data_IF_434914520812
#
_entry.id   IF_434914520812
#
_cell.length_a   1.000
_cell.length_b   1.000
_cell.length_c   1.000
_cell.angle_alpha   90.00
_cell.angle_beta   90.00
_cell.angle_gamma   90.00
#
_symmetry.space_group_name_H-M   'P 1'
#
loop_
_entity.id
_entity.type
_entity.pdbx_description
1 polymer ?
#
# COMPACT_ATOMS: atom_id res chain seq x y z
N UNK A 1 -9.85 4.20 8.48
CA UNK A 1 -9.87 4.89 9.65
C UNK A 1 -10.03 4.70 11.05
N UNK A 2 -8.92 4.35 11.88
CA UNK A 2 -8.88 4.58 13.56
C UNK A 2 -8.37 5.37 14.04
N UNK A 3 -9.43 6.34 14.36
CA UNK A 3 -9.33 7.40 14.77
C UNK A 3 -10.38 7.97 15.53
N UNK A 4 -10.36 8.47 17.23
CA UNK A 4 -11.64 8.99 18.01
C UNK A 4 -11.65 10.62 17.46
N UNK A 5 -11.75 10.89 15.59
CA UNK A 5 -11.50 12.76 14.85
C UNK A 5 -12.94 13.04 14.81
N UNK A 6 -12.84 13.82 16.10
CA UNK A 6 -14.82 14.20 16.05
C UNK A 6 -14.83 15.11 14.95
N UNK A 7 -14.85 14.80 13.56
CA UNK A 7 -15.62 15.68 12.19
C UNK A 7 -16.52 16.53 12.79
N UNK A 8 -16.01 17.73 12.17
CA UNK A 8 -16.70 18.94 12.71
C UNK A 8 -18.02 18.63 12.45
N UNK A 9 -19.02 18.95 13.10
CA UNK A 9 -20.30 18.72 12.59
C UNK A 9 -21.56 19.87 11.46
N UNK A 10 -21.24 19.29 10.89
CA UNK A 10 -21.85 20.26 9.30
C UNK A 10 -23.23 20.19 9.26
N UNK A 11 -23.68 19.10 9.67
CA UNK A 11 -25.22 19.80 9.60
C UNK A 11 -25.80 20.26 10.85
N UNK A 12 -27.29 20.74 10.65
CA UNK A 12 -28.07 21.66 11.32
C UNK A 12 -28.05 21.12 12.83
N UNK A 13 -28.09 19.14 13.19
CA UNK A 13 -28.25 19.25 14.32
C UNK A 13 -27.12 17.89 14.42
N UNK A 14 -26.97 17.64 15.37
CA UNK A 14 -26.54 16.20 15.95
C UNK A 14 -27.21 15.05 15.69
N UNK A 15 -28.39 15.09 15.10
CA UNK A 15 -29.13 13.85 14.73
C UNK A 15 -28.99 13.82 13.37
N UNK A 16 -28.78 14.73 12.73
CA UNK A 16 -28.55 15.08 10.79
C UNK A 16 -27.38 15.71 10.64
N UNK A 17 -26.24 15.05 10.85
CA UNK A 17 -24.79 15.54 10.92
C UNK A 17 -24.64 15.32 9.32
N UNK A 18 -25.42 15.03 8.40
CA UNK A 18 -25.25 14.85 7.18
C UNK A 18 -26.34 15.43 5.98
N UNK A 19 -26.96 16.40 6.90
CA UNK A 19 -28.18 17.03 5.62
C UNK A 19 -27.35 17.71 4.85
N UNK A 20 -26.29 18.01 5.08
CA UNK A 20 -25.94 18.74 3.67
C UNK A 20 -25.37 17.39 2.21
N UNK A 21 -25.35 16.56 2.67
CA UNK A 21 -24.58 15.37 1.41
C UNK A 21 -26.27 15.16 0.82
N UNK A 22 -27.75 15.31 1.40
CA UNK A 22 -29.09 15.42 0.91
C UNK A 22 -28.83 16.23 -0.53
N UNK A 23 -28.41 17.29 -0.84
CA UNK A 23 -28.04 18.07 -1.81
C UNK A 23 -27.24 17.52 -2.53
N UNK A 24 -26.46 16.53 -2.55
CA UNK A 24 -25.12 15.99 -3.48
C UNK A 24 -26.68 15.19 -4.37
N UNK A 25 -27.72 14.55 -4.10
CA UNK A 25 -28.01 13.55 -4.93
C UNK A 25 -29.09 13.89 -6.25
N UNK A 26 -28.76 15.46 -6.64
CA UNK A 26 -28.75 15.66 -8.15
C UNK A 26 -27.80 16.37 -8.89
N UNK A 27 -27.70 14.82 -10.16
CA UNK A 27 -27.13 15.12 -11.16
C UNK A 27 -25.72 16.19 -11.06
N UNK A 28 -24.60 15.64 -11.04
CA UNK A 28 -23.39 15.64 -11.53
C UNK A 28 -22.73 17.27 -11.12
N UNK A 29 -23.33 17.94 -9.79
CA UNK A 29 -22.60 18.81 -9.73
C UNK A 29 -20.96 18.85 -9.06
N UNK A 30 -20.36 19.41 -9.62
CA UNK A 30 -18.94 19.23 -9.37
C UNK A 30 -18.65 19.43 -7.70
N UNK A 31 -18.01 18.73 -6.78
CA UNK A 31 -18.23 18.95 -5.07
C UNK A 31 -17.29 20.52 -4.82
N UNK A 32 -18.41 21.10 -4.46
CA UNK A 32 -17.48 22.80 -3.98
C UNK A 32 -18.26 22.89 -3.09
N UNK A 33 -17.49 23.23 -1.79
CA UNK A 33 -17.46 22.53 -0.48
C UNK A 33 -17.65 24.29 -0.36
N UNK A 34 -18.75 24.63 0.55
CA UNK A 34 -18.53 25.70 1.49
C UNK A 34 -17.67 26.47 1.91
N UNK A 35 -17.06 27.42 1.28
CA UNK A 35 -15.54 27.85 2.05
C UNK A 35 -16.09 28.67 3.60
N UNK A 36 -15.22 28.01 4.53
CA UNK A 36 -15.67 28.41 5.67
C UNK A 36 -13.90 29.77 5.42
N UNK A 37 -14.95 31.05 5.90
CA UNK A 37 -13.59 31.92 5.53
C UNK A 37 -12.99 31.81 6.82
N UNK A 38 -13.08 31.15 8.21
CA UNK A 38 -12.39 31.39 9.31
C UNK A 38 -11.66 29.73 9.60
N UNK A 39 -11.46 29.42 8.28
CA UNK A 39 -10.07 28.39 8.42
C UNK A 39 -8.91 28.23 9.40
N UNK A 40 -8.66 28.50 10.38
CA UNK A 40 -7.15 28.65 11.01
C UNK A 40 -6.85 26.95 11.04
N UNK A 41 -6.21 26.66 9.80
CA UNK A 41 -5.81 25.28 10.39
C UNK A 41 -3.89 25.20 9.45
N UNK A 42 -3.36 23.94 10.34
CA UNK A 42 -1.67 24.21 9.72
C UNK A 42 -1.90 22.83 9.14
N UNK A 43 -1.20 22.94 8.03
CA UNK A 43 -0.98 22.02 7.14
C UNK A 43 0.33 21.32 7.01
N UNK A 44 1.37 20.69 7.39
CA UNK A 44 2.45 20.12 7.08
C UNK A 44 2.57 19.00 6.56
N UNK A 45 3.49 18.96 5.75
CA UNK A 45 3.45 17.67 4.36
C UNK A 45 4.86 17.77 4.36
N UNK A 46 5.43 16.59 5.07
CA UNK A 46 6.97 15.70 4.60
C UNK A 46 7.04 14.86 2.95
N UNK A 47 7.30 15.37 2.35
CA UNK A 47 7.69 14.69 1.01
C UNK A 47 8.65 14.62 0.65
N UNK A 48 9.01 13.18 0.10
CA UNK A 48 10.92 12.59 -0.03
C UNK A 48 11.38 13.31 -0.64
N UNK A 49 12.79 13.98 -0.52
CA UNK A 49 13.61 14.06 -1.13
C UNK A 49 13.70 13.34 -1.88
N UNK A 50 14.57 11.95 -2.39
CA UNK A 50 14.54 11.15 -2.88
C UNK A 50 13.64 10.13 -2.91
N UNK A 51 13.18 9.42 -3.94
CA UNK A 51 12.10 8.58 -3.95
C UNK A 51 12.99 6.76 -4.00
N UNK A 52 12.93 6.46 -2.92
CA UNK A 52 13.37 5.01 -2.44
C UNK A 52 12.64 4.06 -2.17
N UNK A 53 13.26 2.67 -1.86
CA UNK A 53 12.63 1.81 -1.15
C UNK A 53 12.18 1.97 0.37
N UNK A 54 13.34 2.80 0.97
CA UNK A 54 12.63 3.34 2.79
C UNK A 54 12.03 4.55 2.68
N UNK A 55 12.56 5.66 1.49
CA UNK A 55 11.40 6.98 1.76
C UNK A 55 11.01 7.32 0.60
N UNK A 56 9.93 6.15 0.18
CA UNK A 56 8.82 6.47 -0.79
C UNK A 56 7.12 7.10 0.09
N UNK A 57 7.11 6.65 1.56
CA UNK A 57 6.44 7.81 2.00
C UNK A 57 6.13 8.99 2.01
N UNK A 58 4.62 9.56 1.96
CA UNK A 58 4.49 10.83 2.09
C UNK A 58 3.84 10.73 3.45
N UNK A 59 4.37 11.65 4.40
CA UNK A 59 3.74 11.98 5.90
C UNK A 59 3.13 13.26 5.66
N UNK A 60 2.00 13.57 6.69
CA UNK A 60 1.80 14.70 7.19
C UNK A 60 0.93 14.86 7.94
N UNK A 61 0.67 16.16 8.71
CA UNK A 61 -0.20 15.90 9.40
C UNK A 61 -1.11 17.77 9.47
N UNK A 62 -2.44 17.57 9.98
CA UNK A 62 -3.37 18.54 9.89
C UNK A 62 -4.06 18.72 11.46
N UNK A 63 -3.64 20.32 11.54
CA UNK A 63 -4.16 20.60 12.80
C UNK A 63 -4.81 21.50 12.85
N UNK A 64 -5.83 21.64 13.89
CA UNK A 64 -7.08 23.05 13.98
C UNK A 64 -5.69 24.26 15.10
N UNK A 65 -5.76 25.32 14.80
CA UNK A 65 -5.22 26.45 15.11
C UNK A 65 -6.81 26.71 16.53
N UNK A 66 -7.67 26.45 16.57
CA UNK A 66 -8.94 26.86 17.24
C UNK A 66 -8.42 26.26 18.43
N UNK A 67 -8.83 26.90 19.40
CA UNK A 67 -8.73 26.37 21.25
C UNK A 67 -9.95 25.15 21.07
N UNK A 68 -9.61 23.61 22.07
CA UNK A 68 -10.64 23.32 22.39
C UNK A 68 -11.58 23.16 22.60
N UNK A 69 -11.75 23.92 23.19
CA UNK A 69 -13.38 24.50 23.33
C UNK A 69 -13.85 25.30 22.38
N UNK A 70 -13.37 25.67 21.32
CA UNK A 70 -14.34 26.42 19.41
C UNK A 70 -15.08 25.07 19.40
N UNK A 71 -16.25 25.38 19.07
CA UNK A 71 -16.95 24.66 17.47
C UNK A 71 -16.31 23.74 16.66
N UNK A 72 -15.26 24.92 16.31
CA UNK A 72 -14.43 24.65 14.63
C UNK A 72 -13.50 23.57 15.41
N UNK A 73 -13.04 23.56 16.49
CA UNK A 73 -11.45 22.90 16.48
C UNK A 73 -11.86 21.32 16.30
N UNK A 74 -10.60 20.81 15.56
CA UNK A 74 -10.73 19.22 15.45
C UNK A 74 -9.70 18.79 16.29
N UNK A 75 -8.83 17.44 16.16
CA UNK A 75 -7.81 17.32 16.81
C UNK A 75 -6.88 16.83 15.96
N UNK A 76 -5.59 16.85 15.65
CA UNK A 76 -4.54 16.50 14.80
C UNK A 76 -5.02 15.37 13.84
N UNK A 77 -5.17 15.37 12.50
CA UNK A 77 -5.23 14.26 11.94
C UNK A 77 -3.91 14.23 11.11
N UNK A 78 -3.54 12.68 11.09
CA UNK A 78 -2.58 12.53 10.70
C UNK A 78 -2.58 11.96 9.08
N UNK A 79 -1.56 12.30 8.11
CA UNK A 79 -1.94 12.19 6.57
C UNK A 79 -1.02 11.32 6.01
N UNK A 80 -0.96 9.92 5.40
CA UNK A 80 -0.81 9.20 4.51
C UNK A 80 -0.77 9.16 3.30
N UNK A 81 0.08 9.05 2.63
CA UNK A 81 0.17 8.66 0.81
C UNK A 81 1.80 8.08 0.80
N UNK A 82 1.71 7.75 -0.87
CA UNK A 82 2.79 7.70 -1.36
C UNK A 82 3.07 8.05 -2.91
N UNK A 83 3.87 8.19 -3.33
CA UNK A 83 3.92 8.55 -4.40
C UNK A 83 3.50 7.09 -6.01
N UNK A 84 3.08 7.87 -6.84
CA UNK A 84 2.78 7.06 -7.65
C UNK A 84 3.39 5.99 -8.78
N UNK A 85 2.93 5.29 -9.60
CA UNK A 85 4.47 4.64 -10.65
C UNK A 85 4.74 5.57 -11.27
N UNK A 86 4.46 6.60 -11.93
CA UNK A 86 4.92 7.37 -12.82
C UNK A 86 6.15 8.72 -12.17
N UNK A 87 6.14 8.40 -10.40
CA UNK A 87 7.45 9.11 -10.24
C UNK A 87 8.62 8.57 -9.80
N UNK A 88 9.60 9.45 -10.19
CA UNK A 88 11.37 8.89 -10.48
C UNK A 88 11.46 7.88 -9.09
N UNK A 89 11.58 6.96 -9.47
CA UNK A 89 11.97 6.03 -8.38
C UNK A 89 13.30 5.95 -8.50
N UNK A 90 14.33 5.80 -7.39
CA UNK A 90 15.61 5.50 -7.77
C UNK A 90 16.05 4.32 -6.87
N UNK A 91 16.00 2.98 -7.67
CA UNK A 91 16.49 1.86 -7.11
C UNK A 91 18.17 2.12 -5.88
N UNK A 92 18.03 1.74 -5.08
CA UNK A 92 19.00 1.38 -3.85
C UNK A 92 20.07 0.14 -4.30
N UNK A 93 21.15 0.86 -4.54
CA UNK A 93 22.53 -0.12 -5.08
C UNK A 93 22.68 -1.41 -4.41
N UNK A 94 22.61 -2.49 -4.71
CA UNK A 94 23.93 -3.61 -4.42
C UNK A 94 23.40 -4.67 -3.63
N UNK A 95 24.05 -4.05 -2.09
CA UNK A 95 23.89 -4.72 -1.32
C UNK A 95 22.76 -5.81 -0.30
N UNK A 96 21.74 -4.97 -0.49
CA UNK A 96 20.20 -5.41 0.13
C UNK A 96 19.80 -6.57 -1.11
N UNK A 97 19.62 -5.89 -2.01
CA UNK A 97 19.13 -7.10 -3.26
C UNK A 97 20.38 -8.05 -3.21
N UNK A 98 21.53 -8.18 -3.36
CA UNK A 98 22.51 -8.96 -3.65
C UNK A 98 22.41 -9.83 -2.72
N UNK A 99 22.20 -9.48 -1.39
CA UNK A 99 22.07 -10.44 -0.56
C UNK A 99 20.82 -11.27 -0.44
N UNK A 100 19.86 -10.74 -1.11
CA UNK A 100 18.60 -11.90 -0.64
C UNK A 100 18.72 -12.71 -2.35
N UNK A 101 19.42 -12.18 -3.21
CA UNK A 101 19.38 -12.94 -4.88
C UNK A 101 20.65 -14.54 -4.25
N UNK A 102 21.82 -14.04 -3.29
CA UNK A 102 22.82 -15.19 -3.17
C UNK A 102 22.07 -15.99 -1.72
N UNK A 103 20.98 -15.38 -0.94
CA UNK A 103 20.59 -16.33 0.15
C UNK A 103 19.51 -17.47 -1.05
N UNK A 104 18.90 -17.45 -1.63
CA UNK A 104 18.62 -18.48 -2.61
C UNK A 104 19.37 -19.53 -2.98
N UNK A 105 20.69 -19.47 -2.52
CA UNK A 105 21.58 -20.38 -3.39
C UNK A 105 21.42 -21.79 -1.98
N UNK A 106 21.39 -21.03 -1.12
CA UNK A 106 20.86 -22.35 -0.24
C UNK A 106 19.79 -23.10 0.06
N UNK A 107 19.55 -23.97 -1.00
CA UNK A 107 18.97 -25.27 -1.10
C UNK A 107 17.59 -25.44 -0.22
N UNK A 108 16.84 -24.70 -0.64
CA UNK A 108 15.16 -24.60 -0.28
C UNK A 108 14.38 -23.80 -1.41
N UNK A 109 14.74 -23.61 -2.69
CA UNK A 109 14.94 -22.93 -3.95
C UNK A 109 13.34 -23.91 -4.62
N UNK A 110 12.29 -23.65 -4.55
CA UNK A 110 11.25 -24.62 -5.46
C UNK A 110 11.43 -24.61 -6.85
N UNK A 111 12.38 -25.98 -7.02
CA UNK A 111 12.25 -26.93 -8.53
C UNK A 111 11.64 -26.18 -9.39
N UNK A 112 10.06 -26.14 -9.31
CA UNK A 112 9.35 -25.58 -10.21
C UNK A 112 9.47 -23.81 -10.50
N UNK A 113 10.22 -23.08 -9.90
CA UNK A 113 10.29 -21.78 -10.62
C UNK A 113 11.69 -21.57 -11.53
N UNK A 114 12.33 -22.46 -11.64
CA UNK A 114 13.92 -22.70 -12.08
C UNK A 114 14.09 -22.76 -13.80
N UNK A 115 12.05 -23.48 -14.17
CA UNK A 115 12.49 -23.81 -15.06
C UNK A 115 11.59 -23.29 -16.34
N UNK A 116 10.58 -22.02 -15.89
CA UNK A 116 10.19 -21.18 -16.75
C UNK A 116 10.06 -19.82 -15.96
N UNK A 117 11.08 -19.00 -16.11
CA UNK A 117 10.97 -17.61 -15.72
C UNK A 117 11.37 -16.86 -16.85
N UNK A 118 9.85 -15.96 -17.48
CA UNK A 118 10.24 -15.34 -18.53
C UNK A 118 12.02 -14.23 -18.32
N UNK A 119 12.63 -14.30 -19.10
CA UNK A 119 14.21 -13.61 -19.09
C UNK A 119 13.81 -12.81 -20.61
N UNK A 120 13.01 -11.86 -21.37
CA UNK A 120 12.64 -11.43 -22.45
C UNK A 120 12.93 -9.75 -21.74
N UNK A 121 12.99 -9.20 -22.95
CA UNK A 121 13.01 -7.61 -23.00
C UNK A 121 11.95 -6.87 -22.23
N UNK A 122 10.54 -7.91 -22.70
CA UNK A 122 9.41 -7.22 -22.21
C UNK A 122 8.85 -7.71 -21.26
N UNK A 123 9.64 -7.89 -20.04
CA UNK A 123 9.82 -7.99 -18.83
C UNK A 123 8.62 -7.44 -17.92
N UNK A 124 8.99 -6.35 -18.21
CA UNK A 124 8.74 -5.05 -17.44
C UNK A 124 7.02 -4.86 -17.62
N UNK A 125 6.99 -4.78 -19.24
CA UNK A 125 5.70 -4.43 -19.83
C UNK A 125 4.89 -5.87 -19.67
N UNK A 126 5.37 -7.02 -19.48
CA UNK A 126 4.10 -8.01 -19.13
C UNK A 126 3.72 -8.33 -17.67
N UNK A 127 5.08 -7.47 -16.58
CA UNK A 127 4.82 -7.89 -15.29
C UNK A 127 3.98 -6.31 -14.98
N UNK A 128 3.87 -5.17 -15.20
CA UNK A 128 3.02 -4.19 -15.20
C UNK A 128 1.59 -4.52 -15.72
N UNK A 129 1.42 -4.72 -16.73
CA UNK A 129 -0.11 -5.74 -17.45
C UNK A 129 -0.11 -6.61 -16.33
N UNK A 130 0.14 -7.33 -15.82
CA UNK A 130 -0.55 -8.26 -14.79
C UNK A 130 -0.71 -7.98 -13.44
N UNK A 131 0.52 -7.11 -13.10
CA UNK A 131 0.54 -6.76 -11.56
C UNK A 131 -0.36 -5.52 -11.59
N UNK A 132 -0.52 -4.18 -12.35
CA UNK A 132 -1.42 -3.27 -12.21
C UNK A 132 -2.85 -3.48 -11.80
N UNK A 133 -3.24 -4.13 -12.97
CA UNK A 133 -5.08 -4.62 -12.86
C UNK A 133 -5.71 -5.70 -12.05
N UNK A 134 -4.38 -6.62 -11.69
CA UNK A 134 -5.18 -8.05 -10.84
C UNK A 134 -4.42 -8.05 -9.95
N UNK A 135 -5.85 -8.94 -8.88
CA UNK A 135 -5.19 -9.01 -7.73
C UNK A 135 -5.00 -10.41 -7.66
N UNK A 136 -3.25 -10.40 -7.21
CA UNK A 136 -2.80 -12.17 -6.88
C UNK A 136 -3.19 -12.94 -5.83
N UNK A 137 -3.76 -13.61 -6.11
CA UNK A 137 -4.19 -14.72 -4.79
C UNK A 137 -3.06 -15.28 -4.44
N UNK A 138 -2.61 -15.18 -2.98
CA UNK A 138 -1.71 -15.31 -2.10
C UNK A 138 -1.54 -16.95 -1.56
N UNK A 139 -1.02 -17.63 -1.92
CA UNK A 139 -0.77 -19.08 -1.49
C UNK A 139 0.25 -19.11 -0.10
N UNK A 140 -0.45 -18.35 1.07
CA UNK A 140 0.12 -18.39 2.00
C UNK A 140 0.13 -19.88 2.57
N UNK A 141 1.70 -20.52 2.97
CA UNK A 141 1.41 -21.37 3.63
C UNK A 141 1.31 -23.14 3.12
N UNK A 142 2.26 -23.41 1.87
CA UNK A 142 1.84 -24.41 0.86
C UNK A 142 2.24 -25.21 0.85
N UNK A 143 3.38 -25.38 2.06
CA UNK A 143 4.04 -26.74 2.56
C UNK A 143 3.74 -26.98 3.99
N UNK A 144 2.55 -27.10 4.28
CA UNK A 144 2.28 -27.47 5.65
C UNK A 144 2.24 -28.48 5.91
N UNK A 145 3.13 -29.55 6.23
CA UNK A 145 2.72 -31.14 6.62
C UNK A 145 3.52 -31.22 7.83
N UNK A 146 4.52 -30.27 8.76
CA UNK A 146 4.28 -30.34 10.30
C UNK A 146 4.17 -28.77 11.12
N UNK A 147 3.67 -28.96 12.04
CA UNK A 147 3.60 -28.47 13.20
C UNK A 147 2.99 -27.06 12.94
N UNK A 148 1.88 -26.93 13.27
CA UNK A 148 0.72 -25.67 13.23
C UNK A 148 0.93 -23.97 13.43
N UNK A 149 2.24 -24.10 14.06
CA UNK A 149 2.68 -22.66 14.72
C UNK A 149 3.27 -22.33 13.49
N UNK A 150 4.24 -22.63 12.61
CA UNK A 150 4.73 -21.94 11.07
C UNK A 150 3.52 -21.85 10.09
N UNK A 151 2.63 -22.80 10.08
CA UNK A 151 1.44 -22.80 9.38
C UNK A 151 0.49 -21.45 9.58
N UNK A 152 0.59 -20.37 10.36
CA UNK A 152 0.15 -19.53 11.16
C UNK A 152 0.42 -18.20 10.78
N UNK A 153 1.76 -18.24 10.58
CA UNK A 153 2.73 -17.13 10.34
C UNK A 153 2.08 -16.68 8.41
N UNK A 154 1.88 -14.90 8.44
CA UNK A 154 1.19 -14.57 7.45
C UNK A 154 2.90 -13.31 6.58
N UNK A 155 3.53 -14.57 6.13
CA UNK A 155 4.85 -14.43 5.64
C UNK A 155 5.61 -12.94 6.62
N UNK A 156 5.83 -11.91 5.55
CA UNK A 156 6.60 -10.99 6.10
C UNK A 156 5.67 -9.24 7.14
N UNK A 157 4.45 -9.87 6.15
CA UNK A 157 3.07 -9.17 6.95
C UNK A 157 2.98 -8.85 8.06
N UNK A 158 2.55 -7.72 9.43
CA UNK A 158 2.73 -7.62 10.52
C UNK A 158 1.17 -7.48 10.94
N UNK A 159 0.17 -9.14 11.13
CA UNK A 159 -1.08 -9.08 11.52
C UNK A 159 -0.95 -8.86 13.04
N UNK A 160 -1.71 -8.06 13.71
CA UNK A 160 -2.04 -7.75 14.99
C UNK A 160 -2.91 -8.95 15.59
N UNK A 161 -2.82 -9.30 16.43
CA UNK A 161 -3.33 -10.39 17.37
C UNK A 161 -4.62 -10.35 17.38
N UNK A 162 -5.31 -8.94 17.49
CA UNK A 162 -7.07 -8.80 17.74
C UNK A 162 -7.92 -8.96 15.73
N UNK A 163 -6.46 -8.77 14.95
CA UNK A 163 -6.91 -9.08 13.64
C UNK A 163 -6.84 -10.62 12.91
N UNK A 164 -5.74 -11.39 13.96
CA UNK A 164 -5.79 -12.66 14.12
C UNK A 164 -6.72 -13.63 14.35
N UNK A 165 -7.38 -13.13 15.57
CA UNK A 165 -8.62 -14.02 15.79
C UNK A 165 -10.00 -13.82 15.30
N UNK A 166 -10.11 -12.70 14.16
CA UNK A 166 -11.40 -12.15 13.32
C UNK A 166 -10.93 -13.25 12.11
N UNK A 167 -9.68 -13.87 11.55
CA UNK A 167 -9.46 -14.81 11.09
C UNK A 167 -9.05 -16.58 11.40
N UNK A 168 -10.45 -16.99 11.83
CA UNK A 168 -10.34 -18.58 12.33
C UNK A 168 -9.93 -19.59 11.83
N UNK A 169 -10.04 -19.14 10.04
CA UNK A 169 -9.63 -19.97 9.01
C UNK A 169 -8.64 -19.59 8.55
N UNK A 170 -7.44 -18.74 9.23
CA UNK A 170 -6.38 -17.89 8.88
C UNK A 170 -6.39 -17.13 7.54
N UNK A 171 -5.99 -17.14 6.83
CA UNK A 171 -5.69 -16.06 5.44
C UNK A 171 -6.01 -17.29 4.16
N UNK A 172 -7.29 -18.21 3.95
CA UNK A 172 -7.42 -18.63 2.98
C UNK A 172 -8.04 -17.60 2.06
N UNK A 173 -7.94 -17.05 0.99
CA UNK A 173 -9.06 -16.36 0.58
C UNK A 173 -8.38 -15.01 0.66
N UNK A 174 -7.03 -14.38 1.28
CA UNK A 174 -6.11 -13.01 1.06
C UNK A 174 -5.55 -13.10 -0.32
N UNK A 175 -5.56 -12.25 -0.90
CA UNK A 175 -5.23 -11.55 -2.25
C UNK A 175 -4.30 -10.53 -2.01
N UNK A 176 -2.80 -10.43 -2.75
CA UNK A 176 -1.88 -9.31 -2.92
C UNK A 176 -2.39 -8.70 -4.01
N UNK A 177 -2.27 -7.38 -3.28
CA UNK A 177 -2.57 -6.23 -4.63
C UNK A 177 -1.36 -5.66 -4.58
N UNK A 178 -0.93 -5.37 -6.07
CA UNK A 178 0.38 -4.49 -6.25
C UNK A 178 0.27 -2.92 -6.76
N UNK A 179 0.84 -2.34 -6.29
CA UNK A 179 0.83 -0.69 -5.97
C UNK A 179 2.22 -0.26 -6.43
N UNK A 180 2.31 0.98 -7.43
CA UNK A 180 3.53 1.57 -7.40
C UNK A 180 4.51 0.98 -8.10
N UNK A 181 4.35 0.07 -8.66
CA UNK A 181 4.89 -0.82 -9.50
C UNK A 181 5.88 -0.13 -10.36
N UNK A 182 7.23 -0.19 -10.23
CA UNK A 182 8.41 0.21 -11.15
C UNK A 182 9.62 -0.71 -11.58
N UNK A 183 9.46 -0.41 -12.86
CA UNK A 183 10.50 -1.48 -13.45
C UNK A 183 11.29 -1.14 -14.43
N UNK A 184 13.07 -0.79 -14.12
CA UNK A 184 13.82 -0.62 -15.18
C UNK A 184 14.66 -1.55 -15.91
N UNK A 185 14.66 -1.70 -16.62
CA UNK A 185 15.42 -2.67 -17.26
C UNK A 185 16.81 -2.32 -17.47
N UNK A 186 18.08 -2.75 -17.29
CA UNK A 186 19.20 -2.92 -17.64
C UNK A 186 19.99 -3.71 -18.74
N UNK A 187 20.45 -2.82 -19.94
CA UNK A 187 20.90 -3.78 -20.79
C UNK A 187 22.50 -4.38 -20.53
N UNK A 188 23.16 -5.23 -19.75
CA UNK A 188 24.42 -5.56 -19.60
C UNK A 188 25.15 -5.87 -20.78
N UNK A 189 24.83 -6.61 -22.11
CA UNK A 189 25.14 -6.89 -22.71
C UNK A 189 23.93 -7.25 -24.01
N UNK A 190 24.13 -7.71 -25.79
CA UNK A 190 23.91 -7.62 -26.58
C UNK A 190 22.72 -8.64 -26.32
N UNK A 191 22.48 -10.10 -25.51
CA UNK A 191 22.15 -10.82 -25.27
C UNK A 191 21.20 -11.36 -23.62
N UNK A 192 21.91 -10.15 -22.78
CA UNK A 192 21.58 -10.40 -21.04
C UNK A 192 20.79 -8.67 -20.76
N UNK A 193 19.88 -9.04 -20.09
CA UNK A 193 19.11 -7.83 -19.36
C UNK A 193 19.07 -7.60 -18.18
N UNK A 194 18.78 -7.17 -16.94
CA UNK A 194 18.50 -6.96 -16.16
C UNK A 194 17.11 -6.54 -15.62
N UNK A 195 16.45 -6.31 -15.43
CA UNK A 195 15.51 -5.93 -14.34
C UNK A 195 15.19 -5.11 -13.20
N UNK A 196 15.81 -4.09 -12.86
CA UNK A 196 15.62 -3.72 -11.46
C UNK A 196 13.65 -3.44 -11.19
N UNK A 197 13.34 -3.99 -10.25
CA UNK A 197 11.58 -4.22 -9.45
C UNK A 197 11.52 -3.25 -8.59
N UNK A 198 10.86 -2.53 -8.50
CA UNK A 198 10.55 -1.91 -7.02
C UNK A 198 8.87 -1.81 -7.02
N UNK A 199 8.20 -2.74 -5.99
CA UNK A 199 6.16 -2.34 -5.81
C UNK A 199 6.22 -2.00 -3.80
N UNK A 200 4.85 -1.95 -3.90
CA UNK A 200 4.17 -1.91 -2.65
C UNK A 200 3.29 -3.29 -2.68
N UNK A 201 3.19 -4.31 -2.43
CA UNK A 201 2.48 -5.49 -2.00
C UNK A 201 1.61 -4.89 -0.47
N UNK A 202 0.16 -5.19 -0.98
CA UNK A 202 -0.63 -4.84 0.30
C UNK A 202 -1.28 -6.05 0.18
N UNK A 203 -1.09 -7.20 1.74
CA UNK A 203 -2.25 -7.81 1.62
C UNK A 203 -3.50 -8.01 1.90
N UNK A 204 -4.73 -7.92 0.99
CA UNK A 204 -6.12 -7.89 1.12
C UNK A 204 -6.49 -8.87 1.86
N UNK A 205 -7.02 -8.57 3.09
CA UNK A 205 -7.75 -9.82 4.09
C UNK A 205 -9.14 -10.00 3.39
N UNK A 206 -9.81 -11.36 3.51
CA UNK A 206 -10.93 -11.99 2.40
C UNK A 206 -12.21 -11.15 2.92
N UNK A 207 -11.75 -10.50 4.50
CA UNK A 207 -13.46 -9.18 4.52
C UNK A 207 -13.12 -7.68 3.87
N UNK A 208 -12.02 -7.22 3.56
CA UNK A 208 -11.50 -6.28 2.81
C UNK A 208 -12.45 -5.86 1.59
N UNK A 209 -13.06 -4.87 1.25
CA UNK A 209 -13.54 -4.41 -0.25
C UNK A 209 -12.18 -4.02 -0.64
N UNK A 210 -12.15 -4.74 -2.09
CA UNK A 210 -11.40 -4.88 -3.14
C UNK A 210 -11.32 -3.08 -3.47
N UNK A 211 -12.17 -2.58 -4.37
CA UNK A 211 -12.19 -1.43 -4.46
C UNK A 211 -11.75 -0.02 -3.60
N UNK A 212 -12.32 -0.34 -2.42
CA UNK A 212 -12.11 0.97 -1.33
C UNK A 212 -10.28 0.36 -0.92
N UNK A 213 -9.63 -0.77 -1.03
CA UNK A 213 -8.19 -0.92 -0.73
C UNK A 213 -7.64 -0.53 -1.82
N UNK A 214 -7.98 -0.41 -3.20
CA UNK A 214 -7.50 -0.35 -4.45
C UNK A 214 -7.00 1.42 -4.42
N UNK A 215 -7.89 2.08 -3.71
CA UNK A 215 -7.92 3.82 -3.71
C UNK A 215 -7.04 4.29 -2.27
N UNK A 216 -6.73 2.98 -1.32
CA UNK A 216 -5.69 3.31 -0.49
C UNK A 216 -4.35 3.77 -0.93
N UNK A 217 -4.00 4.57 -0.96
CA UNK A 217 -2.51 5.13 -0.42
C UNK A 217 -1.71 5.10 0.31
N UNK A 218 -2.02 4.68 1.47
CA UNK A 218 -1.60 4.97 2.91
C UNK A 218 -0.60 3.76 2.74
N UNK A 219 0.88 3.37 3.54
CA UNK A 219 1.62 2.19 4.24
C UNK A 219 0.66 1.97 5.35
N UNK A 220 0.41 0.72 5.60
CA UNK A 220 -0.10 0.03 6.86
C UNK A 220 0.98 -0.77 7.12
N UNK A 221 0.17 -1.78 8.58
CA UNK A 221 0.77 -3.16 8.47
C UNK A 221 0.58 -4.21 7.49
N UNK A 222 -0.23 -4.32 6.57
CA UNK A 222 -0.47 -5.19 6.17
C UNK A 222 0.08 -4.71 4.59
N UNK A 223 1.05 -3.65 4.58
CA UNK A 223 1.51 -3.31 3.45
C UNK A 223 3.59 -3.22 3.42
N UNK A 224 3.60 -3.71 2.27
CA UNK A 224 5.08 -4.02 2.34
C UNK A 224 6.04 -3.24 1.16
N UNK A 225 6.74 -2.55 1.26
CA UNK A 225 7.77 -1.99 0.36
C UNK A 225 8.78 -3.32 -0.55
N UNK A 226 9.07 -3.54 -1.55
CA UNK A 226 9.85 -4.64 -2.11
C UNK A 226 10.48 -3.79 -3.07
N UNK A 227 11.94 -4.36 -3.03
CA UNK A 227 12.89 -4.29 -4.46
C UNK A 227 13.38 -5.57 -5.20
N UNK A 228 13.87 -5.71 -5.96
CA UNK A 228 14.31 -6.89 -6.78
C UNK A 228 15.11 -6.54 -8.01
N UNK A 229 15.51 -7.86 -8.05
CA UNK A 229 16.49 -7.91 -9.52
C UNK A 229 16.41 -9.24 -10.30
N UNK A 230 16.42 -8.82 -11.39
CA UNK A 230 15.58 -9.99 -12.45
C UNK A 230 17.16 -10.29 -12.92
N UNK A 231 17.53 -11.44 -13.15
CA UNK A 231 18.85 -11.82 -13.75
C UNK A 231 18.85 -13.37 -14.75
#
# INVERSE_FOLDING_TARGET
MLGSSRLPLRGKSASQPWDWLESMSIGGSTFSPTLVDDLKLKAVVYFPRDLTLMSRGVFGRLESLHNTSESLYFDPVDLFSQLGPYSNYHFVAGDMVNAACTARDTKQGVDWLSSKVYRGKEFCSIAEDLLTTQLVDALFNWNCSSSSAACNNFGPFLVPKELKSLMAEGLSGSRLLVQDFQCLISEESDESYTANVSAIMKNLLPFQNEGLVYHRSNFDILSLAVEGKEQ
#
